data_IF_313623772224
#
_entry.id   IF_313623772224
#
_cell.length_a   1.000
_cell.length_b   1.000
_cell.length_c   1.000
_cell.angle_alpha   90.00
_cell.angle_beta   90.00
_cell.angle_gamma   90.00
#
_symmetry.space_group_name_H-M   'P 1'
#
loop_
_entity.id
_entity.type
_entity.pdbx_description
1 polymer ?
#
# COMPACT_ATOMS: atom_id res chain seq x y z
N UNK A 1 17.58 5.43 -14.46
CA UNK A 1 16.80 6.09 -12.80
C UNK A 1 15.77 6.73 -12.66
N UNK A 2 15.46 8.09 -12.71
CA UNK A 2 14.71 9.47 -12.54
C UNK A 2 13.75 8.90 -13.15
N UNK A 3 13.24 8.46 -14.64
CA UNK A 3 12.62 7.63 -15.49
C UNK A 3 11.40 6.28 -14.78
N UNK A 4 12.36 5.85 -14.52
CA UNK A 4 12.44 4.59 -13.52
C UNK A 4 11.28 4.66 -12.21
N UNK A 5 12.09 5.44 -11.53
CA UNK A 5 11.35 6.04 -10.31
C UNK A 5 9.78 6.77 -11.09
N UNK A 6 9.61 7.54 -11.60
CA UNK A 6 8.77 8.15 -11.99
C UNK A 6 7.81 7.16 -12.80
N UNK A 7 8.06 6.17 -13.82
CA UNK A 7 7.53 5.51 -13.49
C UNK A 7 6.83 4.00 -12.74
N UNK A 8 7.50 4.04 -11.40
CA UNK A 8 6.94 3.45 -10.32
C UNK A 8 6.05 3.99 -9.89
N UNK A 9 6.06 5.04 -9.70
CA UNK A 9 5.04 6.85 -8.78
C UNK A 9 3.56 6.76 -9.80
N UNK A 10 3.74 6.62 -11.42
CA UNK A 10 2.70 6.79 -12.09
C UNK A 10 2.17 5.70 -12.54
N UNK A 11 2.97 4.57 -12.32
CA UNK A 11 2.23 2.93 -12.25
C UNK A 11 1.56 2.75 -11.38
N UNK A 12 1.92 3.04 -10.08
CA UNK A 12 1.22 3.01 -8.95
C UNK A 12 -0.11 3.70 -8.79
N UNK A 13 0.13 4.96 -9.12
CA UNK A 13 -1.39 5.73 -9.30
C UNK A 13 -2.13 5.29 -10.44
N UNK A 14 -1.80 4.92 -11.39
CA UNK A 14 -2.40 4.26 -13.02
C UNK A 14 -3.01 2.79 -12.50
N UNK A 15 -2.76 1.97 -11.97
CA UNK A 15 -3.10 0.80 -11.52
C UNK A 15 -3.64 0.58 -10.22
N UNK A 16 -4.11 1.74 -9.43
CA UNK A 16 -5.20 2.40 -8.39
C UNK A 16 -6.39 2.66 -9.49
N UNK A 17 -6.14 4.11 -9.65
CA UNK A 17 -7.48 4.68 -10.76
C UNK A 17 -7.65 3.82 -11.43
N UNK A 18 -7.48 2.92 -12.28
CA UNK A 18 -8.11 2.03 -13.36
C UNK A 18 -8.32 0.55 -12.62
N UNK A 19 -8.06 0.49 -11.52
CA UNK A 19 -8.53 -1.08 -10.67
C UNK A 19 -9.96 -0.26 -9.51
N UNK A 20 -9.81 1.31 -9.44
CA UNK A 20 -10.66 1.80 -8.66
C UNK A 20 -12.34 1.32 -8.76
N UNK A 21 -12.85 1.20 -10.03
CA UNK A 21 -14.28 1.43 -10.54
C UNK A 21 -14.69 -0.44 -9.81
N UNK A 22 -13.72 -1.30 -9.87
CA UNK A 22 -13.57 -2.36 -9.17
C UNK A 22 -13.68 -2.79 -8.06
N UNK A 23 -13.09 -2.25 -7.33
CA UNK A 23 -12.92 -2.51 -5.95
C UNK A 23 -13.66 -3.23 -5.07
N UNK A 24 -13.44 -4.21 -4.03
CA UNK A 24 -13.69 -5.25 -3.41
C UNK A 24 -14.72 -6.20 -4.37
N UNK A 25 -14.54 -6.31 -5.30
CA UNK A 25 -15.56 -7.20 -6.48
C UNK A 25 -14.75 -8.13 -7.03
N UNK A 26 -14.74 -9.77 -6.35
CA UNK A 26 -14.82 -11.31 -6.80
C UNK A 26 -14.51 -10.70 -8.60
N UNK A 27 -13.45 -11.41 -8.93
CA UNK A 27 -13.21 -11.50 -10.09
C UNK A 27 -14.21 -11.95 -11.46
N UNK A 28 -15.30 -12.64 -10.62
CA UNK A 28 -16.30 -13.15 -11.87
C UNK A 28 -17.38 -12.21 -11.69
N UNK A 29 -17.27 -11.32 -10.73
CA UNK A 29 -18.27 -10.29 -10.92
C UNK A 29 -18.01 -9.15 -11.92
N UNK A 30 -16.43 -8.70 -12.16
CA UNK A 30 -15.44 -7.75 -12.32
C UNK A 30 -15.59 -8.23 -13.81
N UNK A 31 -15.08 -9.47 -14.18
CA UNK A 31 -15.71 -10.34 -15.66
C UNK A 31 -16.77 -10.08 -16.33
N UNK A 32 -18.25 -10.19 -15.52
CA UNK A 32 -19.51 -10.02 -15.75
C UNK A 32 -19.94 -8.87 -16.07
N UNK A 33 -18.93 -7.75 -15.43
CA UNK A 33 -20.01 -6.36 -15.44
C UNK A 33 -18.64 -5.52 -16.44
N UNK A 34 -17.38 -5.45 -16.44
CA UNK A 34 -17.31 -5.05 -17.18
C UNK A 34 -16.16 -5.62 -18.33
N UNK A 35 -16.38 -6.58 -18.12
CA UNK A 35 -15.63 -8.06 -19.43
C UNK A 35 -13.92 -7.57 -18.96
N UNK A 36 -13.34 -6.53 -19.89
CA UNK A 36 -11.29 -6.10 -19.70
C UNK A 36 -12.26 -4.84 -19.38
N UNK A 37 -11.31 -4.72 -18.38
CA UNK A 37 -10.80 -2.91 -17.98
C UNK A 37 -9.72 -2.31 -18.86
N UNK A 38 -10.16 -1.67 -19.88
CA UNK A 38 -8.85 -1.40 -20.94
C UNK A 38 -8.12 0.63 -20.83
N UNK A 39 -9.25 1.06 -19.73
CA UNK A 39 -9.14 2.74 -19.26
C UNK A 39 -9.59 2.90 -18.23
N UNK A 40 -9.57 4.27 -18.21
CA UNK A 40 -10.62 4.80 -16.73
C UNK A 40 -11.46 4.40 -17.09
N UNK A 41 -12.34 4.73 -16.25
CA UNK A 41 -14.11 4.78 -15.87
C UNK A 41 -14.67 5.24 -14.68
N UNK A 42 -15.84 5.25 -14.62
CA UNK A 42 -16.23 6.28 -13.25
C UNK A 42 -16.30 4.68 -13.00
N UNK A 43 -16.58 5.22 -11.15
CA UNK A 43 -17.52 4.18 -10.27
C UNK A 43 -18.67 3.92 -10.67
N UNK A 44 -18.75 2.24 -10.59
CA UNK A 44 -20.12 2.66 -11.00
C UNK A 44 -21.22 1.96 -10.14
N UNK A 45 -22.45 2.73 -10.24
CA UNK A 45 -23.89 2.77 -9.25
C UNK A 45 -23.95 1.44 -8.61
N UNK A 46 -23.47 0.39 -8.73
CA UNK A 46 -23.61 -0.90 -8.55
C UNK A 46 -22.17 -1.43 -7.10
N UNK A 47 -21.39 -0.85 -7.06
CA UNK A 47 -20.41 -0.70 -6.37
C UNK A 47 -20.43 0.22 -4.90
N UNK A 48 -20.91 -0.43 -3.61
CA UNK A 48 -21.05 0.58 -2.82
C UNK A 48 -19.49 1.47 -2.02
N UNK A 49 -18.23 0.76 -2.83
CA UNK A 49 -17.34 1.32 -2.21
C UNK A 49 -16.72 2.60 -2.94
N UNK A 50 -17.12 2.01 -4.74
CA UNK A 50 -16.45 3.24 -5.51
C UNK A 50 -17.69 3.97 -6.17
N UNK A 51 -18.94 4.08 -6.20
CA UNK A 51 -19.61 4.81 -6.70
C UNK A 51 -19.44 6.33 -6.85
N UNK A 52 -19.36 6.83 -5.95
CA UNK A 52 -18.72 8.39 -5.77
C UNK A 52 -17.54 8.68 -6.68
N UNK A 53 -16.17 7.76 -7.38
CA UNK A 53 -15.02 8.22 -7.85
C UNK A 53 -15.56 8.62 -9.09
N UNK A 54 -14.59 9.37 -9.33
CA UNK A 54 -14.99 9.51 -10.93
C UNK A 54 -13.31 9.19 -11.89
N UNK A 55 -13.76 8.80 -13.46
CA UNK A 55 -12.60 7.88 -13.81
C UNK A 55 -11.50 8.82 -13.72
N UNK A 56 -10.70 8.07 -13.46
CA UNK A 56 -8.64 8.62 -13.12
C UNK A 56 -8.62 9.44 -11.93
N UNK A 57 -9.29 8.93 -11.22
CA UNK A 57 -9.53 9.22 -10.16
C UNK A 57 -8.69 7.89 -8.86
N UNK A 58 -7.85 8.34 -8.59
CA UNK A 58 -7.10 7.07 -7.64
C UNK A 58 -7.77 7.30 -6.37
N UNK A 59 -7.65 6.45 -4.95
CA UNK A 59 -8.08 5.90 -4.15
C UNK A 59 -7.04 5.95 -2.93
N UNK A 60 -7.58 5.35 -1.74
CA UNK A 60 -6.41 5.78 -0.47
C UNK A 60 -5.18 4.94 -0.64
N UNK A 61 -5.37 3.98 -1.53
CA UNK A 61 -4.00 3.52 -2.07
C UNK A 61 -2.76 4.33 -2.41
N UNK A 62 -3.17 5.30 -3.41
CA UNK A 62 -2.40 5.89 -3.90
C UNK A 62 -2.27 7.76 -2.86
N UNK A 63 -3.26 7.47 -2.32
CA UNK A 63 -3.34 8.93 -1.62
C UNK A 63 -2.23 8.65 -0.03
N UNK A 64 -2.50 7.11 0.40
CA UNK A 64 -1.52 6.95 1.62
C UNK A 64 -0.03 6.41 1.19
N UNK A 65 0.35 6.24 -0.40
CA UNK A 65 1.46 6.37 -0.34
C UNK A 65 1.93 7.55 -0.92
N UNK A 66 1.51 8.66 -1.02
CA UNK A 66 2.39 9.90 -1.22
C UNK A 66 2.10 10.77 0.26
N UNK A 67 1.33 9.75 1.52
CA UNK A 67 1.60 10.45 2.74
C UNK A 67 2.63 9.82 2.93
N UNK A 68 3.21 8.40 2.76
CA UNK A 68 4.04 8.01 3.00
C UNK A 68 5.29 8.68 2.68
N UNK A 69 5.23 9.21 1.24
CA UNK A 69 6.24 9.82 0.88
C UNK A 69 6.59 11.12 1.40
N UNK A 70 5.85 11.79 1.69
CA UNK A 70 6.27 13.31 2.73
C UNK A 70 6.72 12.99 3.36
N UNK A 71 6.50 11.82 4.79
CA UNK A 71 6.74 11.38 5.53
C UNK A 71 8.41 11.55 5.58
N UNK A 72 8.65 10.18 4.96
CA UNK A 72 9.75 10.08 4.48
C UNK A 72 11.08 11.01 4.32
N UNK A 73 10.20 11.65 3.20
CA UNK A 73 11.71 12.92 2.54
C UNK A 73 11.59 13.92 4.08
N UNK A 74 10.38 13.92 4.47
CA UNK A 74 10.84 14.75 5.68
C UNK A 74 11.55 14.36 6.60
N UNK A 75 11.65 13.15 7.14
CA UNK A 75 12.91 12.80 8.03
C UNK A 75 14.44 12.55 7.36
N UNK A 76 14.65 12.88 6.28
CA UNK A 76 15.84 12.77 5.60
C UNK A 76 15.96 11.19 5.38
N UNK A 77 14.73 10.80 5.18
CA UNK A 77 14.41 8.85 4.55
C UNK A 77 14.50 8.03 5.76
N UNK A 78 14.82 8.04 6.69
CA UNK A 78 15.01 7.86 8.27
C UNK A 78 13.19 7.27 8.67
N UNK A 79 12.90 6.23 8.81
CA UNK A 79 11.35 5.96 8.84
C UNK A 79 10.96 6.11 10.23
N UNK A 80 10.12 7.13 10.69
CA UNK A 80 9.41 7.52 11.94
C UNK A 80 7.71 7.27 11.77
N UNK A 81 7.91 6.18 12.26
CA UNK A 81 6.66 5.45 12.57
C UNK A 81 5.74 6.75 13.29
N UNK A 82 5.88 7.14 13.88
CA UNK A 82 4.91 8.88 14.82
C UNK A 82 4.47 9.49 13.77
N UNK A 83 5.74 9.91 12.83
CA UNK A 83 5.61 11.30 11.95
C UNK A 83 4.31 9.97 10.86
N UNK A 84 4.74 9.15 10.44
CA UNK A 84 3.74 8.43 9.34
C UNK A 84 2.63 8.30 10.10
N UNK A 85 1.81 8.08 11.26
CA UNK A 85 0.63 8.27 11.74
C UNK A 85 0.16 8.98 12.05
N UNK A 86 0.65 10.76 12.44
CA UNK A 86 0.02 11.96 12.51
C UNK A 86 -0.07 12.10 11.20
N UNK A 87 0.48 11.69 9.88
CA UNK A 87 -0.07 12.81 8.54
C UNK A 87 -0.28 11.21 8.06
N UNK A 88 -1.12 10.59 8.32
CA UNK A 88 -2.42 9.41 7.97
C UNK A 88 -3.17 9.87 8.48
N UNK A 89 -3.08 10.33 9.89
CA UNK A 89 -4.45 10.88 10.56
C UNK A 89 -4.73 11.95 10.04
N UNK A 90 -4.20 13.15 9.60
CA UNK A 90 -4.17 14.69 9.49
C UNK A 90 -5.02 14.10 7.57
N UNK A 91 -4.58 13.33 6.92
CA UNK A 91 -4.82 12.84 5.58
C UNK A 91 -6.42 12.26 5.63
N UNK A 92 -6.73 11.34 6.42
CA UNK A 92 -7.82 10.55 6.96
C UNK A 92 -8.73 11.60 7.45
N UNK A 93 -8.29 12.41 8.09
CA UNK A 93 -9.01 13.64 8.43
C UNK A 93 -9.87 14.85 7.22
N UNK A 94 -8.82 15.31 6.83
CA UNK A 94 -8.86 16.29 5.35
C UNK A 94 -9.64 15.33 4.16
N UNK A 95 -9.96 14.29 4.00
CA UNK A 95 -10.57 13.25 3.12
C UNK A 95 -12.04 12.81 4.11
N UNK A 96 -12.17 13.07 4.81
CA UNK A 96 -13.18 12.58 5.94
C UNK A 96 -13.62 10.70 5.10
N UNK A 97 -12.13 10.21 5.88
CA UNK A 97 -12.15 9.13 5.51
C UNK A 97 -12.84 8.31 6.69
N UNK A 98 -12.80 8.34 7.79
CA UNK A 98 -13.55 7.76 8.83
C UNK A 98 -14.90 7.52 8.60
N UNK A 99 -16.29 8.46 7.79
CA UNK A 99 -16.96 8.97 7.68
C UNK A 99 -17.70 8.25 6.23
N UNK A 100 -16.56 8.67 5.22
CA UNK A 100 -16.52 8.11 3.93
C UNK A 100 -16.15 6.43 3.61
N UNK A 101 -15.85 5.60 4.39
CA UNK A 101 -15.62 4.43 4.25
C UNK A 101 -14.31 3.87 3.47
N UNK A 102 -13.74 5.32 3.59
CA UNK A 102 -11.93 5.27 2.40
C UNK A 102 -11.17 4.27 3.06
N UNK A 103 -11.01 4.56 4.55
CA UNK A 103 -10.35 3.70 5.12
C UNK A 103 -10.36 2.13 5.46
N UNK A 104 -10.01 1.00 4.74
CA UNK A 104 -9.75 -0.34 5.16
C UNK A 104 -9.67 -0.05 6.72
N UNK A 105 -10.69 -1.62 7.30
CA UNK A 105 -10.97 -1.80 8.96
C UNK A 105 -9.81 -1.53 9.66
N UNK A 106 -8.43 -2.34 9.03
CA UNK A 106 -7.53 -2.30 10.53
C UNK A 106 -6.89 -0.83 10.15
N UNK A 107 -6.67 0.14 8.66
CA UNK A 107 -5.97 1.11 9.12
C UNK A 107 -7.26 2.08 9.88
N UNK A 108 -8.05 2.20 9.98
CA UNK A 108 -9.24 2.55 10.79
C UNK A 108 -9.19 2.94 11.81
N UNK A 109 -9.20 1.62 12.61
CA UNK A 109 -8.82 0.84 13.91
C UNK A 109 -7.77 1.67 14.47
N UNK A 110 -6.66 1.31 13.73
CA UNK A 110 -5.13 1.85 13.74
C UNK A 110 -5.50 3.03 14.20
N UNK A 111 -5.41 4.13 13.21
CA UNK A 111 -5.90 5.94 12.84
C UNK A 111 -6.65 6.38 14.33
N UNK A 112 -8.05 5.63 14.22
CA UNK A 112 -8.33 5.52 15.90
C UNK A 112 -7.62 5.47 16.96
N UNK A 113 -7.16 4.58 17.31
CA UNK A 113 -6.58 4.10 18.65
C UNK A 113 -5.32 5.36 18.81
N UNK A 114 -4.80 5.48 17.45
CA UNK A 114 -3.51 6.56 17.96
C UNK A 114 -3.74 8.09 17.99
N UNK A 115 -4.67 8.40 17.61
CA UNK A 115 -5.66 9.51 17.57
C UNK A 115 -6.28 9.70 19.28
N UNK A 116 -6.65 8.60 19.73
CA UNK A 116 -7.23 8.60 21.35
C UNK A 116 -6.67 7.89 21.86
N UNK A 117 -5.12 7.77 21.90
CA UNK A 117 -4.15 7.51 22.62
C UNK A 117 -4.51 5.93 23.46
N UNK A 118 -5.44 5.45 22.66
CA UNK A 118 -5.18 3.76 22.90
C UNK A 118 -4.47 2.50 22.52
N UNK A 119 -3.93 2.25 23.64
CA UNK A 119 -2.67 1.38 23.35
C UNK A 119 -3.18 -0.67 22.79
N UNK A 120 -3.83 -0.14 21.59
CA UNK A 120 -4.47 -1.74 21.57
C UNK A 120 -3.78 -2.19 20.03
N UNK A 121 -3.00 -3.27 20.17
CA UNK A 121 -2.42 -3.63 18.81
C UNK A 121 -3.15 -4.77 17.97
N UNK A 122 -4.01 -5.67 18.57
CA UNK A 122 -4.79 -6.56 18.10
C UNK A 122 -5.04 -6.67 17.05
N UNK A 123 -5.33 -5.40 16.28
CA UNK A 123 -6.30 -5.66 15.10
C UNK A 123 -4.92 -5.65 13.99
N UNK A 124 -4.04 -5.11 14.35
CA UNK A 124 -2.67 -4.20 13.76
C UNK A 124 -2.27 -5.80 13.00
N UNK A 125 -1.62 -6.32 14.83
CA UNK A 125 -0.99 -7.98 14.61
C UNK A 125 -1.40 -8.78 14.28
N UNK A 126 -3.62 -8.91 14.09
CA UNK A 126 -3.96 -9.98 13.00
C UNK A 126 -4.21 -9.54 11.73
N UNK A 127 -4.02 -8.44 11.17
CA UNK A 127 -4.25 -8.12 9.71
C UNK A 127 -3.88 -8.78 8.83
N UNK A 128 -4.81 -9.00 7.99
CA UNK A 128 -4.98 -9.78 6.85
C UNK A 128 -5.29 -8.86 5.54
N UNK A 129 -5.79 -7.64 5.87
CA UNK A 129 -6.20 -6.67 4.84
C UNK A 129 -3.93 -6.17 4.31
N UNK A 130 -4.69 -5.33 2.86
CA UNK A 130 -3.64 -5.28 1.59
C UNK A 130 -3.13 -3.81 2.19
N UNK A 131 -3.72 -3.55 3.08
CA UNK A 131 -3.26 -2.01 3.11
C UNK A 131 -1.90 -1.52 3.74
N UNK A 132 -0.91 -2.59 3.93
CA UNK A 132 0.40 -1.97 3.55
C UNK A 132 1.07 -2.22 2.44
N UNK A 133 0.76 -3.38 1.74
CA UNK A 133 0.82 -3.66 0.54
C UNK A 133 0.61 -2.45 -0.63
N UNK A 134 -0.61 -2.10 -1.14
CA UNK A 134 -1.05 -0.90 -1.38
C UNK A 134 -0.32 0.48 -1.55
N UNK A 135 0.70 0.48 -0.18
CA UNK A 135 1.04 1.47 -0.56
C UNK A 135 2.64 1.85 -0.87
N UNK A 136 2.83 0.79 -0.83
CA UNK A 136 4.55 0.41 -0.34
C UNK A 136 5.53 0.83 -1.14
N UNK A 137 4.89 0.81 -2.51
CA UNK A 137 5.67 0.40 -4.09
C UNK A 137 6.92 1.73 -3.99
N UNK A 138 6.52 2.85 -3.48
CA UNK A 138 8.03 3.57 -3.66
C UNK A 138 9.08 3.66 -2.68
N UNK A 139 8.96 2.89 -2.07
CA UNK A 139 9.62 2.39 -0.83
C UNK A 139 10.80 1.76 -1.50
N UNK A 140 10.51 0.87 -2.55
CA UNK A 140 10.93 -0.30 -3.11
C UNK A 140 11.80 0.35 -4.11
N UNK A 141 11.67 1.77 -4.27
CA UNK A 141 12.99 2.46 -5.17
C UNK A 141 13.74 3.26 -4.72
N UNK A 142 14.19 3.17 -3.52
CA UNK A 142 15.02 3.73 -2.31
C UNK A 142 16.45 2.65 -2.09
N UNK A 143 15.69 1.34 -2.58
CA UNK A 143 16.70 0.03 -2.46
C UNK A 143 17.35 -0.72 -3.81
N UNK A 144 17.98 -1.29 -3.38
CA UNK A 144 18.68 -2.59 -4.70
C UNK A 144 18.36 -4.25 -4.27
N UNK A 145 18.09 -4.73 -5.24
CA UNK A 145 17.46 -6.08 -4.87
C UNK A 145 18.19 -6.73 -4.23
N UNK A 146 19.39 -6.74 -4.04
CA UNK A 146 20.15 -7.21 -3.13
C UNK A 146 19.95 -6.79 -1.25
N UNK A 147 19.27 -5.85 -1.40
CA UNK A 147 19.30 -5.33 0.19
C UNK A 147 17.97 -5.85 0.32
N UNK A 148 17.76 -7.07 0.89
CA UNK A 148 16.75 -7.72 1.16
C UNK A 148 16.14 -7.53 2.63
N UNK A 149 16.92 -7.92 3.17
CA UNK A 149 16.58 -7.75 4.91
C UNK A 149 16.45 -6.27 5.14
N UNK A 150 16.92 -5.40 4.80
CA UNK A 150 16.97 -3.62 4.90
C UNK A 150 15.75 -3.76 4.02
N UNK A 151 15.21 -4.06 2.90
CA UNK A 151 13.84 -3.89 2.54
C UNK A 151 12.75 -4.45 3.31
N UNK A 152 13.13 -5.22 3.61
CA UNK A 152 12.01 -5.86 4.91
C UNK A 152 12.16 -4.88 6.15
N UNK A 153 12.77 -4.88 6.51
CA UNK A 153 13.06 -3.83 7.95
C UNK A 153 12.63 -2.68 7.75
N UNK A 154 12.75 -1.66 6.45
CA UNK A 154 12.16 -0.56 6.45
C UNK A 154 10.83 -0.60 6.04
N UNK A 155 10.63 -1.95 5.55
CA UNK A 155 8.96 -1.69 5.06
C UNK A 155 8.02 -1.89 6.61
N UNK A 156 8.48 -2.95 7.52
CA UNK A 156 7.96 -3.17 8.42
C UNK A 156 8.06 -1.64 9.51
N UNK A 157 8.82 -0.85 9.53
CA UNK A 157 8.88 0.45 10.29
C UNK A 157 7.98 1.25 9.16
N UNK A 158 7.64 1.45 8.31
CA UNK A 158 6.57 2.34 7.54
C UNK A 158 5.25 2.02 7.72
N UNK A 159 5.08 0.09 7.87
CA UNK A 159 4.05 -0.02 7.96
C UNK A 159 3.50 -0.29 9.53
N UNK A 160 4.29 -0.62 10.51
CA UNK A 160 3.61 -0.38 11.52
C UNK A 160 2.87 0.43 12.51
N UNK A 161 2.71 1.70 11.80
CA UNK A 161 1.88 2.87 12.04
C UNK A 161 0.12 1.68 11.96
N UNK A 162 0.21 0.73 11.28
CA UNK A 162 -1.20 0.42 10.94
C UNK A 162 -1.40 -1.01 10.46
N UNK A 163 -0.34 -1.52 10.66
CA UNK A 163 -0.44 -3.17 10.09
C UNK A 163 0.99 -3.30 10.42
N UNK A 164 1.25 -4.71 11.31
CA UNK A 164 2.45 -5.29 11.92
C UNK A 164 2.00 -7.12 11.97
N UNK A 165 1.10 -8.03 11.66
CA UNK A 165 1.18 -8.97 10.88
C UNK A 165 1.93 -9.09 10.07
N UNK A 166 2.27 -10.68 10.19
CA UNK A 166 3.73 -11.45 8.83
C UNK A 166 3.12 -11.46 7.86
N UNK A 167 1.86 -11.92 7.99
CA UNK A 167 1.42 -12.29 6.35
C UNK A 167 1.54 -10.36 5.87
N UNK A 168 1.20 -9.26 6.78
CA UNK A 168 0.89 -7.91 5.59
C UNK A 168 2.21 -7.56 5.47
N UNK A 169 3.34 -7.59 6.10
CA UNK A 169 4.51 -7.45 6.63
C UNK A 169 5.10 -8.20 5.37
N UNK A 170 4.98 -9.59 4.57
CA UNK A 170 5.30 -10.32 3.81
C UNK A 170 4.93 -9.74 2.43
N UNK A 171 3.81 -9.57 2.36
CA UNK A 171 3.17 -8.98 0.85
C UNK A 171 3.58 -7.67 0.95
N UNK A 172 3.71 -6.82 1.84
CA UNK A 172 4.60 -5.54 1.65
C UNK A 172 5.80 -5.61 1.51
N UNK A 173 6.76 -6.61 1.30
CA UNK A 173 8.68 -6.80 1.08
C UNK A 173 8.54 -6.86 -0.14
N UNK A 174 7.30 -8.23 -0.72
CA UNK A 174 6.99 -8.63 -2.03
C UNK A 174 7.01 -7.55 -2.84
N UNK A 175 6.10 -6.33 -2.33
CA UNK A 175 5.99 -5.11 -3.85
C UNK A 175 7.15 -4.60 -3.36
N UNK A 176 7.81 -4.13 -2.41
CA UNK A 176 9.15 -3.10 -2.01
C UNK A 176 10.08 -3.79 -3.31
N UNK A 177 10.03 -5.26 -3.02
CA UNK A 177 11.63 -5.95 -3.90
C UNK A 177 11.07 -5.70 -5.22
N UNK A 178 9.99 -6.17 -5.47
CA UNK A 178 9.24 -5.97 -7.01
C UNK A 178 9.68 -5.23 -7.84
N UNK A 179 9.19 -3.49 -7.26
CA UNK A 179 9.28 -2.94 -7.63
C UNK A 179 11.56 -2.52 -7.29
N UNK A 180 11.97 -2.78 -6.58
CA UNK A 180 13.16 -2.43 -6.14
C UNK A 180 13.72 -3.43 -7.76
N UNK A 181 13.92 -4.41 -7.77
CA UNK A 181 14.23 -5.72 -8.90
C UNK A 181 13.86 -4.74 -10.24
N UNK A 182 12.80 -4.52 -10.58
CA UNK A 182 12.33 -3.46 -11.74
C UNK A 182 12.89 -2.52 -11.80
N UNK A 183 13.97 -1.55 -10.96
CA UNK A 183 14.74 -0.46 -10.94
C UNK A 183 15.88 -0.83 -11.92
N UNK A 184 16.38 -2.26 -12.04
CA UNK A 184 17.65 -2.64 -12.45
C UNK A 184 17.56 -3.51 -13.38
N UNK A 185 16.26 -4.37 -13.55
CA UNK A 185 15.84 -5.74 -14.36
C UNK A 185 14.79 -5.24 -15.36
N UNK A 186 14.75 -5.76 -16.45
CA UNK A 186 13.80 -5.19 -17.47
C UNK A 186 13.00 -6.36 -17.63
N UNK A 187 13.17 -7.83 -17.45
CA UNK A 187 13.25 -9.44 -17.42
C UNK A 187 11.75 -9.55 -16.50
N UNK A 188 10.46 -9.33 -16.87
CA UNK A 188 9.09 -10.00 -15.43
C UNK A 188 9.53 -11.45 -14.61
N UNK A 189 9.77 -12.57 -15.54
CA UNK A 189 10.50 -13.44 -14.52
C UNK A 189 11.45 -13.07 -13.87
N UNK A 190 12.38 -12.74 -14.27
CA UNK A 190 13.69 -12.59 -13.31
C UNK A 190 13.30 -11.41 -12.02
N UNK A 191 12.55 -10.56 -12.32
CA UNK A 191 11.78 -9.53 -11.24
C UNK A 191 11.16 -10.59 -10.15
N UNK A 192 10.10 -11.72 -10.53
CA UNK A 192 9.11 -12.53 -9.71
C UNK A 192 10.30 -13.81 -8.92
N UNK A 193 11.88 -14.04 -9.60
CA UNK A 193 12.48 -14.82 -8.64
C UNK A 193 12.87 -13.88 -7.83
N UNK A 194 13.07 -12.60 -7.44
CA UNK A 194 13.79 -11.81 -6.37
C UNK A 194 12.68 -11.76 -5.58
N UNK A 195 11.68 -11.54 -6.36
CA UNK A 195 10.38 -11.20 -4.74
C UNK A 195 10.18 -12.74 -4.16
N UNK A 196 10.38 -13.69 -4.80
CA UNK A 196 9.44 -14.86 -4.01
C UNK A 196 11.16 -15.26 -3.13
N UNK A 197 12.02 -14.72 -3.07
CA UNK A 197 13.70 -14.66 -1.79
C UNK A 197 13.15 -13.70 -1.08
N UNK A 198 12.03 -12.79 -0.62
CA UNK A 198 11.80 -12.19 0.54
C UNK A 198 10.66 -12.44 1.34
N UNK A 199 9.89 -13.46 0.91
CA UNK A 199 8.58 -13.89 1.84
C UNK A 199 8.86 -14.31 2.83
N UNK A 200 10.08 -15.19 3.38
CA UNK A 200 10.39 -15.80 4.51
C UNK A 200 10.70 -14.33 5.30
N UNK A 201 11.66 -13.39 4.80
CA UNK A 201 12.47 -12.30 5.89
C UNK A 201 11.32 -11.36 6.47
N UNK A 202 10.15 -11.27 5.01
CA UNK A 202 8.82 -10.26 5.47
C UNK A 202 8.47 -11.20 6.67
N UNK A 203 7.94 -12.35 6.72
CA UNK A 203 7.11 -13.20 7.56
C UNK A 203 8.19 -13.16 9.31
N UNK A 204 9.14 -13.37 9.26
CA UNK A 204 9.91 -12.98 10.37
C UNK A 204 10.38 -12.01 10.69
N UNK A 205 10.14 -10.98 10.29
CA UNK A 205 9.48 -9.55 10.73
C UNK A 205 8.14 -9.00 11.33
N UNK A 206 6.80 -9.82 10.99
CA UNK A 206 5.83 -9.29 11.57
C UNK A 206 5.54 -10.15 12.78
N UNK A 207 4.23 -9.95 13.18
CA UNK A 207 3.49 -10.73 14.60
C UNK A 207 2.40 -11.99 13.69
N UNK A 208 3.17 -12.47 14.35
CA UNK A 208 2.59 -14.27 13.99
C UNK A 208 0.93 -13.94 14.54
N UNK A 209 0.25 -14.49 12.96
CA UNK A 209 -1.19 -14.45 12.81
C UNK A 209 -2.01 -15.40 13.80
#
# INVERSE_FOLDING_TARGET
MRDKIAGALFGMALGDAMGMPAELWGRKRVKAFFGRIEGFLDGPAENDVAFNYKKGQFTDDTGQALVLLDSIASTDYEPDTRDIALRMLAWAEKENAFENNILGPTSKVALANFRDNIQDSRITDKALSNGSAMRIAPIGCLFRPEQKEEIARYVYQVSRATHTSDVTIAGAAMIAEAVSSAMVKDDFDEVMEDVFGIEEIGYGMGCET
#
